data_IF_674147841740
#
_entry.id   IF_674147841740
#
_cell.length_a   1.000
_cell.length_b   1.000
_cell.length_c   1.000
_cell.angle_alpha   90.00
_cell.angle_beta   90.00
_cell.angle_gamma   90.00
#
_symmetry.space_group_name_H-M   'P 1'
#
loop_
_entity.id
_entity.type
_entity.pdbx_description
1 polymer ?
#
# COMPACT_ATOMS: atom_id res chain seq x y z
N UNK A 1 41.57 -20.88 36.81
CA UNK A 1 40.83 -19.67 36.68
C UNK A 1 40.43 -19.60 35.31
N UNK A 2 40.08 -19.41 33.93
CA UNK A 2 40.00 -19.57 33.19
C UNK A 2 38.78 -18.50 32.45
N UNK A 3 39.41 -17.09 32.07
CA UNK A 3 38.42 -16.01 31.34
C UNK A 3 37.35 -16.69 30.68
N UNK A 4 36.52 -16.73 30.84
CA UNK A 4 35.12 -16.79 29.31
C UNK A 4 35.09 -15.32 28.47
N UNK A 5 36.29 -15.37 27.50
CA UNK A 5 35.61 -13.68 26.66
C UNK A 5 34.81 -14.54 25.74
N UNK A 6 33.80 -13.75 26.56
CA UNK A 6 32.02 -12.96 25.36
C UNK A 6 32.09 -12.10 24.82
N UNK A 7 33.16 -12.33 23.55
CA UNK A 7 33.21 -10.97 22.50
C UNK A 7 32.61 -11.83 21.24
N UNK A 8 31.58 -10.87 20.82
CA UNK A 8 30.90 -10.70 19.65
C UNK A 8 29.78 -11.59 19.57
N UNK A 9 28.67 -11.14 20.20
CA UNK A 9 27.19 -11.44 20.24
C UNK A 9 26.57 -10.60 18.99
N UNK A 10 26.98 -10.90 17.81
CA UNK A 10 26.79 -9.89 16.36
C UNK A 10 24.86 -9.73 16.64
N UNK A 11 25.19 -8.41 17.33
CA UNK A 11 23.53 -7.57 16.74
C UNK A 11 23.33 -7.40 15.52
N UNK A 12 22.67 -8.58 15.08
CA UNK A 12 22.50 -8.63 13.58
C UNK A 12 20.65 -8.15 13.60
N UNK A 13 20.74 -7.17 13.79
CA UNK A 13 19.39 -6.52 13.59
C UNK A 13 18.51 -6.83 12.83
N UNK A 14 17.61 -8.00 13.28
CA UNK A 14 16.40 -8.15 11.87
C UNK A 14 16.40 -7.28 10.67
N UNK A 15 16.38 -5.98 10.85
CA UNK A 15 16.14 -4.76 9.79
C UNK A 15 17.48 -5.66 8.48
N UNK A 16 18.35 -6.04 8.95
CA UNK A 16 20.22 -6.03 7.97
C UNK A 16 19.99 -7.10 7.20
N UNK A 17 19.39 -8.13 7.82
CA UNK A 17 18.88 -9.06 7.17
C UNK A 17 17.81 -8.97 5.97
N UNK A 18 17.24 -8.41 6.32
CA UNK A 18 15.84 -8.38 5.48
C UNK A 18 16.14 -7.04 4.25
N UNK A 19 17.09 -6.51 5.11
CA UNK A 19 18.12 -5.38 3.22
C UNK A 19 18.99 -6.32 2.59
N UNK A 20 19.53 -7.11 3.71
CA UNK A 20 20.41 -8.06 2.81
C UNK A 20 19.53 -9.10 1.47
N UNK A 21 18.72 -9.63 2.12
CA UNK A 21 17.57 -10.38 1.15
C UNK A 21 16.73 -9.76 0.20
N UNK A 22 16.42 -8.50 0.57
CA UNK A 22 15.77 -7.57 -0.42
C UNK A 22 17.20 -6.92 -1.94
N UNK A 23 18.03 -7.14 -1.49
CA UNK A 23 19.32 -6.88 -2.13
C UNK A 23 20.04 -7.84 -3.01
N UNK A 24 19.25 -9.39 -2.39
CA UNK A 24 19.73 -10.95 -3.28
C UNK A 24 18.93 -10.63 -4.11
N UNK A 25 17.65 -10.91 -3.84
CA UNK A 25 16.05 -10.94 -4.51
C UNK A 25 15.96 -9.67 -5.34
N UNK A 26 16.62 -8.91 -5.72
CA UNK A 26 16.12 -7.55 -6.74
C UNK A 26 15.41 -8.13 -8.14
N UNK A 27 15.96 -9.20 -8.60
CA UNK A 27 15.66 -9.73 -10.05
C UNK A 27 13.96 -10.28 -9.80
N UNK A 28 13.76 -10.52 -8.95
CA UNK A 28 12.61 -11.38 -8.96
C UNK A 28 11.24 -9.86 -8.32
N UNK A 29 11.73 -9.31 -7.55
CA UNK A 29 10.91 -7.85 -7.46
C UNK A 29 10.57 -7.14 -8.85
N UNK A 30 11.93 -7.34 -9.78
CA UNK A 30 11.76 -6.25 -11.10
C UNK A 30 10.61 -7.03 -11.91
N UNK A 31 10.45 -8.80 -11.77
CA UNK A 31 9.71 -9.34 -12.40
C UNK A 31 8.35 -9.20 -11.88
N UNK A 32 8.12 -8.74 -10.57
CA UNK A 32 6.95 -8.35 -10.36
C UNK A 32 6.31 -6.73 -10.22
N UNK A 33 7.67 -6.20 -10.27
CA UNK A 33 7.21 -4.84 -10.39
C UNK A 33 6.22 -3.98 -12.07
N UNK A 34 6.40 -5.13 -13.00
CA UNK A 34 5.36 -4.51 -14.03
C UNK A 34 3.51 -4.84 -13.63
N UNK A 35 3.51 -6.22 -13.12
CA UNK A 35 2.28 -6.59 -12.58
C UNK A 35 1.75 -5.63 -11.86
N UNK A 36 2.57 -5.29 -10.80
CA UNK A 36 2.24 -4.27 -9.23
C UNK A 36 1.61 -3.03 -10.02
N UNK A 37 2.92 -2.28 -10.84
CA UNK A 37 1.99 -0.96 -11.69
C UNK A 37 0.97 -1.31 -12.11
N UNK A 38 0.83 -1.98 -12.70
CA UNK A 38 -0.59 -2.39 -13.72
C UNK A 38 -1.37 -2.52 -13.00
N UNK A 39 -1.68 -3.65 -11.75
CA UNK A 39 -2.80 -3.78 -10.78
C UNK A 39 -2.97 -2.28 -10.17
N UNK A 40 -1.75 -1.35 -9.90
CA UNK A 40 -2.14 -0.18 -8.91
C UNK A 40 -2.67 0.81 -10.14
N UNK A 41 -2.58 1.33 -10.97
CA UNK A 41 -2.96 1.89 -12.34
C UNK A 41 -4.77 1.37 -12.79
N UNK A 42 -4.52 -0.03 -12.89
CA UNK A 42 -5.90 -0.49 -13.82
C UNK A 42 -6.98 -0.76 -12.42
N UNK A 43 -6.41 -0.99 -11.64
CA UNK A 43 -7.15 -1.94 -10.15
C UNK A 43 -7.27 -0.72 -9.06
N UNK A 44 -6.56 -0.04 -8.71
CA UNK A 44 -6.38 0.94 -7.57
C UNK A 44 -6.97 2.11 -8.01
N UNK A 45 -6.92 2.75 -8.93
CA UNK A 45 -7.21 3.83 -9.65
C UNK A 45 -8.73 4.13 -9.64
N UNK A 46 -9.49 2.64 -10.26
CA UNK A 46 -11.19 3.23 -10.52
C UNK A 46 -11.70 2.78 -9.34
N UNK A 47 -10.84 2.50 -8.20
CA UNK A 47 -11.38 2.12 -6.44
C UNK A 47 -11.51 3.32 -5.67
N UNK A 48 -10.90 4.42 -6.33
CA UNK A 48 -11.21 5.65 -6.07
C UNK A 48 -12.44 6.17 -6.02
N UNK A 49 -13.17 5.77 -7.56
CA UNK A 49 -14.54 5.94 -7.82
C UNK A 49 -15.39 5.62 -7.00
N UNK A 50 -15.20 4.42 -6.31
CA UNK A 50 -16.19 3.93 -4.87
C UNK A 50 -16.42 5.06 -3.72
N UNK A 51 -15.23 6.26 -3.89
CA UNK A 51 -15.63 8.01 -3.00
C UNK A 51 -16.93 8.18 -3.51
N UNK A 52 -17.13 8.25 -5.24
CA UNK A 52 -18.56 8.78 -5.37
C UNK A 52 -19.68 8.54 -5.03
N UNK A 53 -19.73 7.12 -4.57
CA UNK A 53 -20.80 6.88 -4.16
C UNK A 53 -21.16 7.38 -2.49
N UNK A 54 -20.41 8.15 -1.84
CA UNK A 54 -20.85 8.62 -0.24
C UNK A 54 -20.88 10.27 -1.11
N UNK A 55 -20.63 10.54 -2.30
CA UNK A 55 -20.82 11.76 -2.52
C UNK A 55 -21.89 12.73 -3.31
N UNK A 56 -22.72 13.50 -2.97
CA UNK A 56 -23.29 14.51 -3.95
C UNK A 56 -22.59 14.45 -5.57
N UNK A 57 -22.63 13.48 -5.90
CA UNK A 57 -21.39 13.77 -7.38
C UNK A 57 -22.19 14.93 -8.29
N UNK A 58 -21.70 15.72 -8.50
CA UNK A 58 -22.26 16.87 -9.66
C UNK A 58 -20.95 16.74 -10.53
N UNK A 59 -21.22 16.52 -12.18
CA UNK A 59 -19.94 16.50 -12.61
C UNK A 59 -19.29 17.87 -12.93
N UNK A 60 -20.11 18.96 -12.82
CA UNK A 60 -19.85 20.27 -12.46
C UNK A 60 -18.84 20.75 -11.38
N UNK A 61 -18.70 20.27 -10.42
CA UNK A 61 -18.07 20.56 -9.23
C UNK A 61 -17.06 19.49 -9.18
N UNK A 62 -16.71 18.54 -9.91
CA UNK A 62 -15.81 17.43 -9.78
C UNK A 62 -16.11 16.39 -8.44
N UNK A 63 -15.27 15.84 -8.90
CA UNK A 63 -14.83 14.86 -7.56
C UNK A 63 -14.61 15.48 -6.14
N UNK A 64 -13.92 16.69 -5.76
CA UNK A 64 -13.32 17.04 -4.42
C UNK A 64 -14.34 18.17 -4.38
N UNK A 65 -15.28 18.52 -4.97
CA UNK A 65 -15.73 19.91 -5.05
C UNK A 65 -17.44 19.62 -4.28
N UNK A 66 -17.54 18.28 -4.42
CA UNK A 66 -18.85 17.82 -4.26
C UNK A 66 -19.36 17.42 -2.64
N UNK A 67 -20.13 18.14 -2.01
CA UNK A 67 -20.31 17.47 -0.49
C UNK A 67 -20.83 16.27 -0.34
N UNK A 68 -20.32 15.66 0.72
CA UNK A 68 -20.72 14.28 1.56
C UNK A 68 -21.71 14.00 2.15
N UNK A 69 -22.25 13.10 1.89
CA UNK A 69 -23.38 12.51 1.85
C UNK A 69 -24.16 11.44 2.30
N UNK A 70 -22.91 10.63 2.72
CA UNK A 70 -23.06 9.61 3.19
C UNK A 70 -23.58 8.55 2.92
N UNK A 71 -24.71 7.64 3.77
CA UNK A 71 -25.26 6.58 3.02
C UNK A 71 -26.44 6.86 2.39
N UNK A 72 -27.37 8.37 1.88
CA UNK A 72 -28.11 8.63 1.49
C UNK A 72 -28.72 8.09 0.25
N UNK A 73 -27.63 7.60 -0.63
CA UNK A 73 -27.93 6.92 -1.84
C UNK A 73 -28.13 5.29 -0.85
N UNK A 74 -27.15 5.16 -0.94
CA UNK A 74 -27.82 3.60 -0.20
C UNK A 74 -29.22 3.18 0.36
N UNK A 75 -29.46 4.45 1.48
CA UNK A 75 -31.02 3.78 1.61
C UNK A 75 -32.00 4.12 0.85
N UNK A 76 -31.76 4.82 -0.53
CA UNK A 76 -32.41 4.80 -1.45
C UNK A 76 -32.65 3.83 -2.38
N UNK A 77 -31.50 2.96 -2.59
CA UNK A 77 -31.41 2.23 -3.69
C UNK A 77 -31.89 0.62 -3.11
N UNK A 78 -31.81 0.58 -1.93
CA UNK A 78 -31.98 -0.72 -1.09
C UNK A 78 -33.21 -0.31 -0.37
#
# INVERSE_FOLDING_TARGET
MVQVNRNAMSNNTFKSRVKKDFKRNKELYLLVLPVVIFYLLFCYKPMYGVIIAFKNFNPSQGILGSQWVGLKYFKVFF
#
